data_IF_816407173352
#
_entry.id   IF_816407173352
#
_cell.length_a   1.000
_cell.length_b   1.000
_cell.length_c   1.000
_cell.angle_alpha   90.00
_cell.angle_beta   90.00
_cell.angle_gamma   90.00
#
_symmetry.space_group_name_H-M   'P 1'
#
loop_
_entity.id
_entity.type
_entity.pdbx_description
1 polymer ?
#
# COMPACT_ATOMS: atom_id res chain seq x y z
N UNK A 1 -21.79 -3.04 -7.97
CA UNK A 1 -23.50 -4.13 -7.46
C UNK A 1 -23.58 -3.27 -6.06
N UNK A 2 -24.92 -3.06 -6.36
CA UNK A 2 -25.42 -2.76 -4.53
C UNK A 2 -25.87 -3.43 -3.57
N UNK A 3 -25.37 -2.90 -2.55
CA UNK A 3 -26.01 -3.49 -1.20
C UNK A 3 -27.23 -3.45 -0.72
N UNK A 4 -28.45 -3.17 -1.73
CA UNK A 4 -29.35 -2.78 -1.21
C UNK A 4 -30.72 -4.39 -0.92
N UNK A 5 -30.40 -5.18 -1.43
CA UNK A 5 -30.55 -6.52 -1.33
C UNK A 5 -30.29 -7.16 -0.09
N UNK A 6 -29.33 -6.72 0.80
CA UNK A 6 -28.82 -7.62 2.03
C UNK A 6 -29.22 -6.27 3.22
N UNK A 7 -29.48 -5.33 3.11
CA UNK A 7 -30.13 -4.47 4.29
C UNK A 7 -31.46 -3.70 4.11
N UNK A 8 -32.09 -4.14 3.30
CA UNK A 8 -33.45 -3.61 3.76
C UNK A 8 -33.57 -2.25 3.11
N UNK A 9 -32.67 -2.06 2.09
CA UNK A 9 -33.11 -0.81 1.70
C UNK A 9 -34.40 -0.20 0.30
N UNK A 10 -35.00 -1.00 0.17
CA UNK A 10 -35.89 -2.02 -0.63
C UNK A 10 -36.64 -0.55 -0.93
N UNK A 11 -37.29 -0.23 0.06
CA UNK A 11 -38.26 1.42 0.27
C UNK A 11 -37.87 2.82 0.10
N UNK A 12 -36.25 2.87 -0.14
CA UNK A 12 -35.09 3.80 0.25
C UNK A 12 -34.73 4.23 -1.06
N UNK A 13 -34.82 5.68 -1.65
CA UNK A 13 -33.99 5.98 -2.81
C UNK A 13 -32.54 5.71 -3.18
N UNK A 14 -32.17 4.85 -3.87
CA UNK A 14 -30.44 4.77 -3.82
C UNK A 14 -29.78 5.83 -4.92
N UNK A 15 -28.63 6.08 -4.33
CA UNK A 15 -28.37 7.16 -5.49
C UNK A 15 -27.54 5.86 -6.21
N UNK A 16 -27.74 6.27 -7.69
CA UNK A 16 -26.90 5.23 -8.70
C UNK A 16 -25.63 6.19 -9.17
N UNK A 17 -24.60 5.42 -8.66
CA UNK A 17 -23.09 6.18 -8.86
C UNK A 17 -23.16 6.13 -10.66
N UNK A 18 -22.58 7.42 -11.12
CA UNK A 18 -22.48 7.94 -12.54
C UNK A 18 -21.00 7.24 -13.15
N UNK A 19 -21.57 7.10 -14.55
CA UNK A 19 -20.40 6.35 -15.08
C UNK A 19 -19.62 7.42 -15.82
N UNK A 20 -18.49 7.83 -15.21
CA UNK A 20 -17.88 9.56 -15.42
C UNK A 20 -17.20 9.29 -17.06
N UNK A 21 -16.76 7.77 -16.90
CA UNK A 21 -16.52 7.82 -18.57
C UNK A 21 -16.93 7.91 -19.65
N UNK A 22 -18.72 7.94 -19.82
CA UNK A 22 -19.11 8.35 -20.51
C UNK A 22 -19.45 9.91 -20.92
N UNK A 23 -19.16 10.29 -22.02
CA UNK A 23 -19.11 11.73 -22.13
C UNK A 23 -19.98 12.81 -21.73
N UNK A 24 -21.19 12.62 -21.35
CA UNK A 24 -22.72 13.71 -21.29
C UNK A 24 -22.35 13.34 -19.42
N UNK A 25 -22.10 12.27 -18.80
CA UNK A 25 -22.01 12.38 -17.83
C UNK A 25 -20.64 13.36 -17.22
N UNK A 26 -19.63 12.66 -18.03
CA UNK A 26 -18.28 13.40 -17.80
C UNK A 26 -18.62 15.04 -18.08
N UNK A 27 -19.55 15.54 -19.04
CA UNK A 27 -19.60 16.98 -19.34
C UNK A 27 -20.44 17.56 -18.46
N UNK A 28 -21.50 16.87 -17.94
CA UNK A 28 -22.17 16.99 -16.54
C UNK A 28 -21.54 17.73 -15.35
N UNK A 29 -20.64 16.51 -15.06
CA UNK A 29 -19.93 16.60 -13.60
C UNK A 29 -18.90 17.86 -13.91
N UNK A 30 -18.26 18.45 -14.62
CA UNK A 30 -17.62 19.73 -14.86
C UNK A 30 -18.04 21.12 -14.76
N UNK A 31 -19.42 20.77 -15.52
CA UNK A 31 -20.27 22.23 -15.88
C UNK A 31 -20.53 22.43 -14.50
N UNK A 32 -21.17 21.12 -13.42
CA UNK A 32 -21.77 21.63 -12.18
C UNK A 32 -20.77 21.68 -11.35
N UNK A 33 -19.12 21.53 -11.56
CA UNK A 33 -18.41 22.14 -10.53
C UNK A 33 -17.91 23.41 -10.91
N UNK A 34 -17.78 23.81 -12.39
CA UNK A 34 -17.72 25.02 -12.63
C UNK A 34 -18.53 25.84 -12.16
N UNK A 35 -19.79 25.57 -11.74
CA UNK A 35 -21.09 26.54 -11.13
C UNK A 35 -20.57 26.53 -9.81
N UNK A 36 -20.90 25.38 -9.11
CA UNK A 36 -19.97 25.18 -7.83
C UNK A 36 -18.85 26.24 -7.44
N UNK A 37 -17.80 26.59 -8.39
CA UNK A 37 -17.27 27.20 -8.29
C UNK A 37 -17.00 28.85 -8.03
N UNK A 38 -18.26 29.13 -8.66
CA UNK A 38 -18.74 30.29 -9.21
C UNK A 38 -19.82 30.77 -7.57
N UNK A 39 -20.41 29.74 -7.48
CA UNK A 39 -21.63 30.00 -6.16
C UNK A 39 -20.77 30.01 -5.01
N UNK A 40 -19.57 29.02 -4.86
CA UNK A 40 -18.58 29.08 -3.05
C UNK A 40 -17.17 29.98 -3.71
N UNK A 41 -17.68 31.29 -3.84
CA UNK A 41 -16.76 32.14 -4.08
C UNK A 41 -15.91 32.08 -2.28
N UNK A 42 -16.08 31.85 -1.07
CA UNK A 42 -15.67 32.15 0.28
C UNK A 42 -14.96 30.76 0.46
N UNK A 43 -15.12 30.08 -0.71
CA UNK A 43 -14.22 28.27 -0.30
C UNK A 43 -12.79 28.57 -1.04
N UNK A 44 -11.50 28.35 -0.39
CA UNK A 44 -9.90 28.85 -0.07
C UNK A 44 -9.43 27.42 -0.93
N UNK A 45 -10.27 26.51 -0.60
CA UNK A 45 -9.36 24.76 -1.01
C UNK A 45 -10.37 24.08 -1.36
N UNK A 46 -10.63 23.49 -2.61
CA UNK A 46 -11.28 22.46 -3.05
C UNK A 46 -10.65 21.17 -2.50
N UNK A 47 -11.52 20.24 -1.46
CA UNK A 47 -10.74 19.24 -1.26
C UNK A 47 -11.91 17.71 -2.27
N UNK A 48 -10.96 17.08 -2.76
CA UNK A 48 -11.58 15.92 -3.98
C UNK A 48 -11.60 14.95 -2.82
N UNK A 49 -12.78 13.86 -2.64
CA UNK A 49 -12.57 12.90 -2.00
C UNK A 49 -12.96 11.54 -2.96
N UNK A 50 -12.64 10.68 -3.17
CA UNK A 50 -12.52 9.21 -4.08
C UNK A 50 -12.77 10.00 -5.39
N UNK A 51 -11.79 9.79 -6.57
CA UNK A 51 -11.87 10.00 -7.54
C UNK A 51 -12.51 8.74 -8.12
N UNK A 52 -14.03 8.77 -8.47
CA UNK A 52 -14.62 7.96 -9.62
C UNK A 52 -14.77 6.43 -9.08
N UNK A 53 -14.36 5.78 -7.53
CA UNK A 53 -14.52 4.70 -6.91
C UNK A 53 -16.26 4.71 -6.94
N UNK A 54 -15.92 2.94 -6.94
CA UNK A 54 -17.59 2.64 -6.64
C UNK A 54 -16.86 1.84 -5.51
N UNK A 55 -17.65 1.40 -4.18
CA UNK A 55 -17.56 0.51 -3.32
C UNK A 55 -18.81 -0.11 -3.04
N UNK A 56 -19.01 -1.29 -2.55
CA UNK A 56 -19.92 -1.93 -1.26
C UNK A 56 -19.45 -1.88 -0.13
N UNK A 57 -20.42 -1.18 0.33
CA UNK A 57 -20.10 -1.45 1.92
C UNK A 57 -21.62 -2.74 2.43
N UNK A 58 -20.82 -3.51 3.13
CA UNK A 58 -21.88 -4.40 3.99
C UNK A 58 -22.34 -4.40 5.59
N UNK A 59 -23.00 -4.24 6.25
CA UNK A 59 -23.44 -4.24 7.26
C UNK A 59 -23.76 -5.39 8.00
N UNK A 60 -23.55 -5.41 9.62
CA UNK A 60 -24.66 -6.65 10.12
C UNK A 60 -25.73 -6.01 10.49
N UNK A 61 -26.85 -7.26 11.26
CA UNK A 61 -27.68 -6.40 12.06
C UNK A 61 -27.62 -5.04 12.82
N UNK A 62 -26.56 -5.17 13.77
CA UNK A 62 -25.93 -4.18 14.52
C UNK A 62 -25.52 -3.01 13.49
N UNK A 63 -25.71 -2.85 12.80
CA UNK A 63 -25.67 -1.54 11.72
C UNK A 63 -23.76 -1.50 11.46
N UNK A 64 -22.77 -2.33 12.11
CA UNK A 64 -21.60 -2.38 11.90
C UNK A 64 -21.08 -2.58 10.33
N UNK A 65 -20.10 -1.99 9.99
CA UNK A 65 -19.78 -2.75 8.46
C UNK A 65 -18.72 -3.80 8.60
N UNK A 66 -19.00 -4.66 7.95
CA UNK A 66 -18.55 -6.27 7.60
C UNK A 66 -17.16 -6.27 6.16
N UNK A 67 -17.80 -5.33 5.30
CA UNK A 67 -16.68 -5.42 4.16
C UNK A 67 -16.78 -3.85 3.48
N UNK A 68 -15.64 -3.69 3.02
CA UNK A 68 -15.93 -3.00 1.89
C UNK A 68 -15.24 -3.31 1.27
N UNK A 69 -16.09 -3.70 -0.48
CA UNK A 69 -15.70 -4.15 -1.75
C UNK A 69 -15.86 -3.24 -2.35
N UNK A 70 -14.31 -3.06 -2.59
CA UNK A 70 -13.73 -1.90 -3.46
C UNK A 70 -13.35 -2.42 -5.27
N UNK A 71 -14.14 -2.08 -5.82
CA UNK A 71 -14.14 -2.52 -7.14
C UNK A 71 -13.04 -1.44 -7.89
N UNK A 72 -11.82 -1.33 -7.35
CA UNK A 72 -11.00 -0.24 -7.51
C UNK A 72 -11.10 -0.08 -9.42
N UNK A 73 -11.11 -1.24 -10.06
CA UNK A 73 -10.99 -1.46 -11.06
C UNK A 73 -12.17 -1.50 -12.17
N UNK A 74 -13.36 -1.40 -11.06
CA UNK A 74 -14.62 -1.46 -11.72
C UNK A 74 -15.21 -0.24 -12.28
N UNK A 75 -14.68 1.16 -11.35
CA UNK A 75 -15.77 2.31 -11.56
C UNK A 75 -15.88 2.24 -13.00
N UNK A 76 -15.21 2.57 -14.10
CA UNK A 76 -15.49 2.81 -15.31
C UNK A 76 -15.93 1.41 -16.10
N UNK A 77 -16.58 0.13 -15.37
CA UNK A 77 -16.69 -0.76 -16.65
C UNK A 77 -17.75 -0.67 -17.41
N UNK A 78 -17.97 0.16 -18.03
CA UNK A 78 -19.16 0.46 -18.77
C UNK A 78 -19.44 0.41 -20.59
N UNK A 79 -19.89 0.41 -21.44
CA UNK A 79 -19.65 -0.15 -22.61
C UNK A 79 -18.70 1.25 -23.34
N UNK A 80 -18.54 2.13 -23.20
CA UNK A 80 -18.21 3.21 -23.60
C UNK A 80 -16.38 3.38 -23.27
N UNK A 81 -16.10 2.86 -21.65
CA UNK A 81 -14.65 2.74 -21.58
C UNK A 81 -14.40 1.28 -22.21
N UNK A 82 -14.87 0.64 -22.38
CA UNK A 82 -14.61 -0.75 -23.00
C UNK A 82 -14.08 -0.70 -24.27
N UNK A 83 -15.50 -0.12 -25.29
CA UNK A 83 -14.77 0.86 -26.83
C UNK A 83 -13.94 1.41 -26.67
N UNK A 84 -13.33 2.13 -25.78
CA UNK A 84 -12.45 3.23 -25.85
C UNK A 84 -11.04 2.49 -25.76
N UNK A 85 -10.98 1.45 -24.96
CA UNK A 85 -9.88 0.65 -24.12
C UNK A 85 -9.52 -0.10 -25.62
N UNK A 86 -10.61 -0.91 -25.92
CA UNK A 86 -10.44 -1.31 -27.26
C UNK A 86 -9.38 -0.73 -28.55
N UNK A 87 -10.30 0.54 -27.99
CA UNK A 87 -9.17 1.38 -29.37
C UNK A 87 -8.14 1.99 -29.12
N UNK A 88 -7.86 1.83 -27.70
CA UNK A 88 -6.63 2.43 -27.44
C UNK A 88 -5.37 0.91 -27.37
N UNK A 89 -5.91 0.17 -26.81
CA UNK A 89 -4.76 -1.24 -26.92
C UNK A 89 -4.86 -2.50 -27.80
N UNK A 90 -5.80 -2.33 -28.80
CA UNK A 90 -5.86 -3.14 -29.81
C UNK A 90 -6.84 -4.76 -29.35
N UNK A 91 -7.37 -4.61 -28.30
CA UNK A 91 -7.69 -5.67 -28.02
C UNK A 91 -9.23 -5.49 -27.19
N UNK A 92 -10.39 -6.43 -27.06
CA UNK A 92 -10.91 -6.46 -26.03
C UNK A 92 -10.98 -7.13 -24.97
N UNK A 93 -11.45 -6.66 -23.64
CA UNK A 93 -11.73 -7.09 -22.18
C UNK A 93 -12.48 -8.31 -22.54
N UNK A 94 -12.33 -9.09 -21.69
CA UNK A 94 -13.38 -10.44 -20.67
C UNK A 94 -13.48 -10.24 -19.17
N UNK A 95 -14.58 -10.13 -19.11
CA UNK A 95 -14.49 -9.86 -17.69
C UNK A 95 -13.73 -11.10 -16.77
N UNK A 96 -13.08 -12.05 -16.58
CA UNK A 96 -12.22 -12.09 -16.15
C UNK A 96 -10.67 -11.53 -15.94
N UNK A 97 -10.50 -11.03 -16.99
CA UNK A 97 -9.58 -9.80 -17.13
C UNK A 97 -9.48 -8.88 -16.09
N UNK A 98 -10.61 -8.67 -15.78
CA UNK A 98 -10.76 -7.24 -14.67
C UNK A 98 -10.67 -7.39 -13.21
N UNK A 99 -10.41 -8.88 -13.12
CA UNK A 99 -10.02 -10.21 -11.63
C UNK A 99 -8.93 -10.84 -11.89
N UNK A 100 -8.37 -10.73 -12.83
CA UNK A 100 -7.09 -11.13 -12.75
C UNK A 100 -7.24 -12.64 -12.98
N UNK A 101 -8.18 -13.15 -14.06
CA UNK A 101 -8.28 -14.36 -14.40
C UNK A 101 -9.21 -15.25 -13.73
N UNK A 102 -10.37 -14.62 -12.62
CA UNK A 102 -11.11 -15.10 -11.63
C UNK A 102 -10.37 -14.75 -10.26
N UNK A 103 -9.91 -14.09 -9.94
CA UNK A 103 -8.68 -13.90 -8.66
C UNK A 103 -9.27 -12.76 -8.28
N UNK A 104 -10.33 -13.02 -7.13
CA UNK A 104 -11.11 -11.58 -6.48
C UNK A 104 -10.32 -10.57 -6.02
N UNK A 105 -9.34 -11.32 -5.50
CA UNK A 105 -8.20 -10.17 -4.96
C UNK A 105 -6.76 -10.16 -6.02
N UNK A 106 -7.20 -9.55 -6.90
CA UNK A 106 -6.56 -9.60 -8.26
C UNK A 106 -5.08 -8.45 -7.93
N UNK A 107 -5.51 -7.64 -7.19
CA UNK A 107 -4.30 -6.65 -6.04
C UNK A 107 -2.62 -7.74 -5.76
N UNK A 108 -3.38 -8.37 -5.34
CA UNK A 108 -2.40 -9.87 -4.47
C UNK A 108 -1.46 -10.89 -5.65
N UNK A 109 -2.26 -10.95 -6.54
CA UNK A 109 -1.71 -11.91 -7.71
C UNK A 109 -0.90 -11.08 -8.91
N UNK A 110 0.18 -11.75 -9.27
CA UNK A 110 1.17 -11.53 -10.34
C UNK A 110 -0.34 -10.84 -11.37
N UNK A 111 0.25 -9.44 -11.23
CA UNK A 111 -0.87 -9.12 -12.78
C UNK A 111 -0.63 -9.87 -14.06
N UNK A 112 -1.57 -10.13 -14.77
CA UNK A 112 -1.31 -10.24 -16.22
C UNK A 112 -1.75 -9.29 -17.27
N UNK A 113 -0.97 -9.31 -18.60
CA UNK A 113 -1.18 -8.15 -19.11
C UNK A 113 -2.53 -7.29 -19.87
N UNK A 114 -3.49 -8.59 -19.80
CA UNK A 114 -4.99 -7.61 -20.10
C UNK A 114 -5.00 -6.87 -18.49
N UNK A 115 -4.64 -6.93 -17.18
CA UNK A 115 -4.91 -6.29 -16.35
C UNK A 115 -4.31 -5.34 -15.99
N UNK A 116 -3.08 -5.41 -16.30
CA UNK A 116 -1.85 -4.42 -16.27
C UNK A 116 -2.52 -3.27 -17.18
N UNK A 117 -2.57 -3.40 -18.80
CA UNK A 117 -3.32 -2.54 -19.53
C UNK A 117 -4.51 -2.06 -19.32
N UNK A 118 -5.69 -2.60 -18.45
CA UNK A 118 -7.06 -2.22 -18.29
C UNK A 118 -5.95 -1.28 -16.75
N UNK A 119 -5.11 -1.62 -15.58
CA UNK A 119 -5.29 -0.52 -14.87
C UNK A 119 -4.45 0.91 -15.49
N UNK A 120 -3.86 0.47 -16.34
CA UNK A 120 -3.01 2.21 -16.93
C UNK A 120 -3.84 2.54 -17.44
N UNK A 121 -4.95 2.03 -18.78
CA UNK A 121 -5.96 2.90 -19.18
C UNK A 121 -7.11 4.10 -18.32
N UNK A 122 -6.87 2.96 -17.03
CA UNK A 122 -7.69 3.66 -15.62
C UNK A 122 -6.96 5.01 -15.26
N UNK A 123 -5.82 4.67 -15.15
CA UNK A 123 -4.94 4.99 -14.11
C UNK A 123 -4.96 6.79 -15.51
N UNK A 124 -4.39 6.67 -16.42
CA UNK A 124 -4.04 7.57 -17.66
C UNK A 124 -5.93 8.62 -17.69
N UNK A 125 -6.86 7.82 -17.38
CA UNK A 125 -8.15 8.29 -17.18
C UNK A 125 -8.43 9.40 -15.87
N UNK A 126 -8.24 8.94 -14.61
CA UNK A 126 -8.38 9.24 -13.64
C UNK A 126 -7.46 10.73 -13.87
N UNK A 127 -5.88 10.24 -14.09
CA UNK A 127 -5.17 11.53 -13.79
C UNK A 127 -5.55 12.42 -14.73
N UNK A 128 -5.81 12.49 -16.25
CA UNK A 128 -6.57 13.73 -17.32
C UNK A 128 -7.58 14.42 -16.20
N UNK A 129 -8.23 13.54 -15.87
CA UNK A 129 -9.97 14.02 -15.71
C UNK A 129 -9.42 14.96 -13.62
N UNK A 130 -8.57 14.39 -13.21
CA UNK A 130 -8.01 14.86 -11.96
C UNK A 130 -7.01 16.48 -12.25
N UNK A 131 -6.31 16.10 -13.33
CA UNK A 131 -5.85 17.90 -13.99
C UNK A 131 -6.69 18.60 -14.10
N UNK A 132 -7.52 18.05 -14.41
CA UNK A 132 -8.73 19.56 -15.17
C UNK A 132 -9.65 19.76 -14.15
N UNK A 133 -9.94 18.92 -13.23
CA UNK A 133 -10.17 19.55 -12.04
C UNK A 133 -9.19 20.59 -11.29
N UNK A 134 -8.10 20.25 -10.50
CA UNK A 134 -7.12 21.03 -10.43
C UNK A 134 -7.31 22.49 -11.03
N UNK A 135 -7.11 22.18 -12.45
CA UNK A 135 -6.83 23.28 -13.43
C UNK A 135 -8.25 24.03 -12.90
N UNK A 136 -9.57 23.70 -13.14
CA UNK A 136 -10.28 24.63 -12.68
C UNK A 136 -10.72 25.22 -11.55
N UNK A 137 -10.20 24.57 -10.49
CA UNK A 137 -9.88 25.06 -9.39
C UNK A 137 -9.25 26.21 -8.92
N UNK A 138 -7.76 26.49 -9.76
CA UNK A 138 -6.66 27.21 -9.33
C UNK A 138 -7.55 28.70 -10.85
N UNK A 139 -7.83 28.13 -11.61
CA UNK A 139 -8.83 29.60 -12.73
C UNK A 139 -9.79 30.10 -11.74
N UNK A 140 -10.46 29.46 -10.69
CA UNK A 140 -10.91 29.97 -9.62
C UNK A 140 -10.64 30.74 -8.55
N UNK A 141 -8.96 30.69 -8.10
CA UNK A 141 -8.15 31.37 -7.36
C UNK A 141 -8.68 30.26 -6.06
N UNK A 142 -8.80 29.27 -6.45
CA UNK A 142 -8.63 28.28 -4.95
C UNK A 142 -7.47 26.80 -5.72
N UNK A 143 -7.20 26.54 -3.91
CA UNK A 143 -6.61 25.00 -4.02
C UNK A 143 -7.11 23.85 -4.38
N UNK A 144 -6.54 23.13 -4.93
CA UNK A 144 -6.71 21.74 -5.06
C UNK A 144 -5.96 20.93 -4.29
N UNK A 145 -7.62 19.84 -3.39
CA UNK A 145 -7.02 19.22 -2.44
C UNK A 145 -6.93 17.31 -2.69
N UNK A 146 -6.48 16.36 -2.71
CA UNK A 146 -7.40 15.18 -2.69
C UNK A 146 -7.10 14.38 -1.50
N UNK A 147 -8.46 13.70 -1.11
CA UNK A 147 -8.02 13.19 -0.32
C UNK A 147 -7.99 11.53 -0.82
N UNK A 148 -6.36 11.10 -0.04
CA UNK A 148 -6.38 9.81 -0.69
C UNK A 148 -6.59 8.50 0.20
N UNK A 149 -8.21 8.11 -0.33
CA UNK A 149 -8.50 7.00 0.28
C UNK A 149 -7.43 5.95 0.70
N UNK A 150 -8.16 4.68 0.88
CA UNK A 150 -7.20 3.40 1.15
C UNK A 150 -6.67 3.01 -0.31
N UNK A 151 -7.76 3.57 -1.10
CA UNK A 151 -6.92 2.96 -2.72
C UNK A 151 -6.61 4.37 -3.68
N UNK A 152 -6.01 4.01 -3.92
CA UNK A 152 -5.07 4.73 -5.35
C UNK A 152 -5.17 4.58 -6.61
N UNK A 153 -6.06 3.33 -6.85
CA UNK A 153 -6.33 2.91 -8.24
C UNK A 153 -6.36 4.02 -9.05
N UNK A 154 -5.49 4.53 -10.35
CA UNK A 154 -5.34 4.81 -11.60
C UNK A 154 -5.08 6.94 -10.65
N UNK A 155 -4.67 6.63 -9.72
CA UNK A 155 -4.26 7.91 -8.78
C UNK A 155 -2.98 7.65 -7.85
N UNK A 156 -2.01 6.35 -8.33
CA UNK A 156 -0.88 6.00 -7.45
C UNK A 156 0.23 6.93 -7.59
N UNK A 157 0.50 7.92 -6.09
CA UNK A 157 1.66 8.86 -6.22
C UNK A 157 2.67 8.32 -6.54
N UNK A 158 3.19 7.00 -6.68
CA UNK A 158 4.34 6.77 -6.63
C UNK A 158 5.31 6.18 -7.89
N UNK A 159 4.71 6.15 -8.81
CA UNK A 159 4.88 5.84 -10.52
C UNK A 159 4.90 7.57 -11.09
N UNK A 160 5.08 7.39 -12.37
CA UNK A 160 5.11 8.64 -13.33
C UNK A 160 3.53 9.54 -13.35
N UNK A 161 3.30 10.44 -13.65
CA UNK A 161 2.64 11.02 -13.94
C UNK A 161 1.68 11.83 -12.69
N UNK A 162 2.03 11.43 -11.42
CA UNK A 162 1.46 12.37 -10.46
C UNK A 162 1.89 13.78 -10.06
N UNK A 163 2.82 14.20 -9.97
CA UNK A 163 3.26 15.42 -10.36
C UNK A 163 2.87 16.43 -11.34
N UNK A 164 2.40 15.89 -12.63
CA UNK A 164 1.69 16.68 -13.75
C UNK A 164 -0.04 16.78 -12.75
N UNK A 165 -0.76 16.31 -11.86
CA UNK A 165 -1.59 16.84 -11.41
C UNK A 165 -1.99 18.00 -11.18
N UNK A 166 -1.69 18.72 -10.67
CA UNK A 166 -1.27 20.35 -10.54
C UNK A 166 -2.05 20.21 -8.69
N UNK A 167 -2.19 19.30 -7.89
CA UNK A 167 -2.43 19.06 -6.83
C UNK A 167 -1.82 20.10 -6.20
N UNK A 168 -2.29 20.60 -5.09
CA UNK A 168 -1.47 21.84 -3.58
C UNK A 168 -1.55 20.92 -2.92
N UNK A 169 -2.40 20.18 -2.77
CA UNK A 169 -1.85 18.79 -1.32
C UNK A 169 -2.45 17.88 -1.63
N UNK A 170 -2.10 17.15 -0.68
CA UNK A 170 -3.08 15.69 -0.85
C UNK A 170 -3.34 15.27 0.87
N UNK A 171 -4.42 14.88 1.39
CA UNK A 171 -4.46 14.15 2.49
C UNK A 171 -4.83 12.38 2.83
N UNK A 172 -4.18 11.75 4.06
CA UNK A 172 -4.52 10.38 3.71
C UNK A 172 -4.79 10.16 5.12
N UNK A 173 -5.44 8.92 5.84
CA UNK A 173 -5.38 8.22 7.02
C UNK A 173 -4.19 8.13 7.65
N UNK A 174 -3.36 8.34 8.90
CA UNK A 174 -2.12 8.33 9.25
C UNK A 174 -2.61 6.94 10.90
N UNK A 175 -1.92 6.14 10.73
CA UNK A 175 -2.56 5.32 11.73
C UNK A 175 -1.15 3.98 12.37
N UNK A 176 0.35 4.27 11.57
CA UNK A 176 1.10 3.97 11.22
C UNK A 176 2.37 4.09 10.91
N UNK A 177 3.13 3.69 10.89
CA UNK A 177 5.09 4.33 9.74
C UNK A 177 4.72 4.27 8.62
N UNK A 178 4.00 3.25 8.35
CA UNK A 178 3.79 2.61 6.75
C UNK A 178 2.60 3.61 6.12
N UNK A 179 1.44 3.64 6.96
CA UNK A 179 0.45 4.81 6.37
C UNK A 179 0.94 6.43 6.43
N UNK A 180 1.55 6.93 7.22
CA UNK A 180 2.64 8.17 7.10
C UNK A 180 3.59 8.31 5.97
N UNK A 181 4.12 7.18 5.77
CA UNK A 181 5.13 7.32 5.01
C UNK A 181 4.17 7.47 3.65
N UNK A 182 3.22 6.59 3.34
CA UNK A 182 1.99 6.82 2.23
C UNK A 182 1.99 8.17 1.70
N UNK A 183 1.86 8.76 2.49
CA UNK A 183 1.47 10.42 2.57
C UNK A 183 2.61 11.36 2.65
N UNK A 184 3.06 10.88 3.56
CA UNK A 184 4.92 11.96 3.60
C UNK A 184 5.78 12.11 2.42
N UNK A 185 5.68 10.73 1.73
CA UNK A 185 6.26 10.55 0.35
C UNK A 185 6.27 11.04 -1.25
N UNK A 186 4.77 11.64 -1.18
CA UNK A 186 4.15 12.07 -2.16
C UNK A 186 5.34 13.32 -3.05
N UNK A 187 5.23 12.71 -4.14
CA UNK A 187 6.16 13.89 -5.16
C UNK A 187 4.79 15.04 -5.65
N UNK A 188 5.45 15.84 -5.55
CA UNK A 188 4.88 16.81 -6.53
C UNK A 188 3.74 17.82 -5.96
N UNK A 189 3.37 17.72 -4.73
CA UNK A 189 2.63 18.58 -3.66
C UNK A 189 3.67 19.26 -2.90
N UNK A 190 2.55 20.86 -3.01
CA UNK A 190 2.95 22.01 -1.68
C UNK A 190 2.72 21.41 -0.51
N UNK A 191 2.27 20.82 -0.09
CA UNK A 191 2.13 20.06 1.53
C UNK A 191 1.19 18.56 1.55
N UNK A 192 1.34 18.08 2.31
CA UNK A 192 0.78 16.76 2.83
C UNK A 192 0.16 16.94 4.37
N UNK A 193 -0.94 16.11 4.21
CA UNK A 193 -1.79 16.12 5.65
C UNK A 193 -2.12 15.07 6.46
N UNK A 194 -1.93 14.55 6.88
CA UNK A 194 -2.11 12.82 7.58
C UNK A 194 -3.26 13.32 8.27
N UNK A 195 -4.32 12.51 8.36
CA UNK A 195 -5.91 12.31 8.71
C UNK A 195 -5.49 11.66 10.10
N UNK A 196 -5.27 12.23 11.26
CA UNK A 196 -5.20 11.41 12.37
C UNK A 196 -6.51 10.99 12.58
N UNK A 197 -6.55 9.24 13.21
CA UNK A 197 -7.86 8.74 13.21
C UNK A 197 -7.76 7.30 14.14
N UNK A 198 -8.01 7.37 15.43
CA UNK A 198 -8.68 6.21 15.44
C UNK A 198 -10.37 6.42 14.56
N UNK A 199 -10.65 5.01 14.83
CA UNK A 199 -11.96 5.43 13.37
C UNK A 199 -13.09 6.14 14.11
N UNK A 200 -13.85 6.76 13.13
CA UNK A 200 -14.96 7.49 13.15
C UNK A 200 -16.09 6.98 13.13
N UNK A 201 -16.42 5.39 13.29
CA UNK A 201 -17.44 4.79 13.39
C UNK A 201 -18.03 4.12 14.51
N UNK A 202 -18.93 4.12 14.68
CA UNK A 202 -19.58 3.52 16.52
C UNK A 202 -18.60 2.19 16.62
N UNK A 203 -18.10 1.24 16.23
CA UNK A 203 -17.03 0.88 16.48
C UNK A 203 -16.19 0.99 17.20
N UNK A 204 -15.35 2.29 17.34
CA UNK A 204 -14.42 2.71 17.94
C UNK A 204 -15.00 3.70 19.03
N UNK A 205 -16.02 4.32 18.46
CA UNK A 205 -17.17 5.47 19.43
C UNK A 205 -18.07 5.02 20.10
N UNK A 206 -18.19 4.38 20.57
CA UNK A 206 -19.18 3.79 21.89
C UNK A 206 -19.23 4.11 23.25
N UNK A 207 -20.51 4.16 23.74
CA UNK A 207 -20.38 4.34 25.14
C UNK A 207 -19.63 2.73 25.83
N UNK A 208 -18.64 3.30 27.33
CA UNK A 208 -18.32 2.01 27.57
C UNK A 208 -16.49 1.41 27.08
N UNK A 209 -16.08 2.62 25.61
CA UNK A 209 -14.99 2.04 24.96
C UNK A 209 -14.00 3.37 25.04
N UNK A 210 -13.11 3.17 24.90
CA UNK A 210 -11.77 4.64 25.46
C UNK A 210 -10.99 4.95 24.02
N UNK A 211 -11.46 5.95 23.20
CA UNK A 211 -11.25 6.26 22.32
C UNK A 211 -9.78 6.37 21.88
N UNK A 212 -9.53 6.89 23.10
CA UNK A 212 -7.86 7.62 23.61
C UNK A 212 -6.84 6.84 23.60
N UNK A 213 -7.20 5.41 23.82
CA UNK A 213 -6.21 4.22 23.37
C UNK A 213 -5.40 4.04 22.25
N UNK A 214 -6.68 4.12 21.24
CA UNK A 214 -6.31 3.68 19.60
C UNK A 214 -5.71 4.95 19.42
N UNK A 215 -6.02 6.23 19.60
CA UNK A 215 -5.18 7.23 19.13
C UNK A 215 -4.05 7.24 19.82
N UNK A 216 -3.52 7.02 20.56
CA UNK A 216 -2.28 7.02 21.53
C UNK A 216 -1.57 5.69 20.62
N UNK A 217 -1.82 5.00 20.07
CA UNK A 217 -1.02 3.55 20.01
C UNK A 217 -0.86 4.17 18.06
N UNK A 218 -1.82 4.47 17.54
CA UNK A 218 -1.62 5.26 16.36
C UNK A 218 -0.41 6.45 16.29
N UNK A 219 -0.83 7.27 17.29
CA UNK A 219 0.74 8.53 17.59
C UNK A 219 1.75 7.82 17.40
N UNK A 220 2.03 6.82 18.90
CA UNK A 220 3.34 6.32 18.78
C UNK A 220 3.70 5.46 17.43
N UNK A 221 3.26 4.70 17.13
CA UNK A 221 3.12 4.60 15.48
C UNK A 221 3.57 5.14 14.71
N UNK A 222 2.98 5.86 14.46
CA UNK A 222 3.31 7.16 12.97
C UNK A 222 4.27 8.48 13.48
N UNK A 223 4.51 8.65 15.05
CA UNK A 223 5.62 9.20 15.14
C UNK A 223 6.60 9.38 14.57
N UNK A 224 7.22 8.17 14.45
CA UNK A 224 8.43 7.38 14.55
C UNK A 224 9.14 7.91 12.64
N UNK A 225 7.74 7.85 11.88
CA UNK A 225 7.25 8.18 10.46
C UNK A 225 7.85 9.40 10.08
N UNK A 226 7.37 10.32 10.77
CA UNK A 226 6.94 12.00 11.17
C UNK A 226 8.32 12.44 11.25
N UNK A 227 9.34 11.96 11.90
CA UNK A 227 10.28 12.13 12.58
C UNK A 227 11.89 11.82 11.53
N UNK A 228 11.15 10.61 10.59
CA UNK A 228 12.01 10.67 9.59
C UNK A 228 11.69 11.59 8.06
N UNK A 229 10.24 11.49 7.64
CA UNK A 229 10.29 12.44 6.57
C UNK A 229 8.56 12.89 6.78
N UNK A 230 8.97 14.61 7.08
CA UNK A 230 7.76 15.20 7.94
C UNK A 230 6.41 15.76 7.04
N UNK A 231 5.19 15.45 7.65
CA UNK A 231 3.89 15.74 6.77
C UNK A 231 4.18 17.61 7.47
N UNK A 232 3.67 17.83 6.28
CA UNK A 232 3.39 19.79 6.57
C UNK A 232 2.05 19.77 7.65
N UNK A 233 1.24 19.09 7.97
CA UNK A 233 -0.28 19.02 8.80
C UNK A 233 -0.62 17.53 9.05
N UNK A 234 -1.39 17.54 10.38
CA UNK A 234 -1.36 16.95 11.12
C UNK A 234 -3.27 17.41 11.75
N UNK A 235 -4.34 16.23 11.60
CA UNK A 235 -5.63 17.29 12.04
C UNK A 235 -6.02 16.01 12.68
N UNK A 236 -7.20 15.64 13.24
CA UNK A 236 -8.56 14.53 13.78
C UNK A 236 -9.18 14.96 12.42
N UNK A 237 -9.60 13.67 11.67
CA UNK A 237 -10.27 13.89 10.53
C UNK A 237 -11.58 12.98 10.49
N UNK A 238 -12.23 12.86 11.80
CA UNK A 238 -13.60 12.05 12.06
C UNK A 238 -14.43 13.36 12.13
N UNK A 239 -15.44 11.75 12.82
CA UNK A 239 -16.89 13.63 13.03
C UNK A 239 -16.73 13.80 14.41
N UNK A 240 -16.75 14.94 14.28
CA UNK A 240 -16.50 15.78 15.58
C UNK A 240 -17.57 15.39 16.66
N UNK A 241 -18.66 15.68 16.19
CA UNK A 241 -20.04 15.82 16.82
C UNK A 241 -19.60 14.11 17.85
N UNK A 242 -19.17 12.94 17.36
CA UNK A 242 -18.84 11.65 17.54
C UNK A 242 -17.85 11.85 18.79
N UNK A 243 -16.61 12.40 18.22
CA UNK A 243 -15.54 12.63 19.28
C UNK A 243 -15.81 13.39 20.26
N UNK A 244 -16.14 14.68 20.45
CA UNK A 244 -17.06 15.42 21.21
C UNK A 244 -17.78 14.59 22.47
N UNK A 245 -18.38 13.68 22.76
CA UNK A 245 -18.44 12.91 23.58
C UNK A 245 -17.82 12.19 24.72
N UNK A 246 -16.40 11.83 24.07
CA UNK A 246 -15.18 11.50 24.55
C UNK A 246 -14.20 12.08 25.15
N UNK A 247 -14.39 13.16 25.96
CA UNK A 247 -13.31 14.46 26.45
C UNK A 247 -11.91 14.00 26.65
N UNK A 248 -11.77 12.48 27.19
CA UNK A 248 -10.80 11.67 27.29
C UNK A 248 -9.84 11.57 25.58
N UNK A 249 -10.69 11.25 24.82
CA UNK A 249 -10.05 11.30 23.06
C UNK A 249 -9.69 12.97 22.84
N UNK A 250 -10.63 13.84 22.76
CA UNK A 250 -9.83 14.96 22.76
C UNK A 250 -8.77 15.66 23.54
N UNK A 251 -8.57 15.24 24.76
CA UNK A 251 -7.44 16.26 25.48
C UNK A 251 -6.69 15.36 24.96
N UNK A 252 -6.44 13.70 24.25
CA UNK A 252 -5.20 12.88 23.87
C UNK A 252 -5.14 13.83 22.17
N UNK A 253 -6.17 14.00 21.24
CA UNK A 253 -5.98 14.79 20.77
C UNK A 253 -5.18 15.97 20.29
N UNK A 254 -5.21 16.89 21.50
CA UNK A 254 -4.83 18.20 21.59
C UNK A 254 -3.39 17.71 22.10
N UNK A 255 -3.31 16.96 22.78
CA UNK A 255 -1.81 16.44 23.34
C UNK A 255 -1.37 15.95 21.90
N UNK A 256 -1.50 15.20 21.59
CA UNK A 256 -0.61 14.83 19.85
C UNK A 256 -0.39 15.83 18.64
N UNK A 257 -1.36 17.02 18.96
CA UNK A 257 -1.28 18.57 18.28
C UNK A 257 -0.58 18.52 18.13
N UNK A 258 -0.21 19.15 20.16
CA UNK A 258 1.04 19.66 20.27
C UNK A 258 2.07 19.43 20.02
N UNK A 259 2.20 18.04 19.97
CA UNK A 259 3.49 17.11 20.32
C UNK A 259 3.70 17.38 18.62
N UNK A 260 3.26 17.20 17.94
CA UNK A 260 3.06 16.81 16.44
C UNK A 260 4.08 18.60 16.16
N UNK A 261 3.19 19.75 16.56
CA UNK A 261 3.84 21.19 16.41
C UNK A 261 5.15 21.29 16.86
N UNK A 262 5.38 20.58 18.01
CA UNK A 262 6.42 20.97 18.40
C UNK A 262 7.94 20.18 17.74
N UNK A 263 7.82 18.87 17.42
CA UNK A 263 8.23 17.97 16.01
C UNK A 263 8.67 18.96 15.03
N UNK A 264 8.14 19.18 14.55
CA UNK A 264 7.32 20.48 13.31
C UNK A 264 8.08 20.97 13.88
N UNK A 265 8.22 22.32 14.47
CA UNK A 265 9.12 23.58 14.84
C UNK A 265 10.74 23.28 15.08
N UNK A 266 10.96 22.21 15.52
CA UNK A 266 12.13 21.88 16.09
C UNK A 266 13.12 21.27 14.32
N UNK A 267 12.11 20.54 13.99
CA UNK A 267 12.98 19.74 12.66
C UNK A 267 12.88 20.86 11.61
N UNK A 268 11.94 22.31 11.62
CA UNK A 268 11.78 22.65 10.64
C UNK A 268 11.04 22.82 9.31
N UNK A 269 10.37 21.26 9.19
CA UNK A 269 9.69 20.41 8.48
C UNK A 269 11.10 19.59 7.09
N UNK A 270 11.94 20.06 7.72
CA UNK A 270 12.91 19.34 6.68
C UNK A 270 12.93 17.62 6.94
N UNK A 271 13.12 16.96 5.99
CA UNK A 271 13.33 15.64 5.75
C UNK A 271 14.76 14.89 6.25
N UNK A 272 14.89 13.83 7.38
CA UNK A 272 16.15 12.94 7.55
C UNK A 272 16.54 12.97 6.20
N UNK A 273 18.27 13.31 6.02
CA UNK A 273 18.37 12.79 4.50
C UNK A 273 19.35 10.93 5.11
N UNK A 274 18.45 10.35 4.10
CA UNK A 274 18.95 8.83 4.24
C UNK A 274 20.28 8.63 3.59
N UNK A 275 20.78 7.54 4.62
CA UNK A 275 21.89 7.06 4.70
C UNK A 275 22.31 5.85 3.42
N UNK A 276 20.88 5.42 2.91
CA UNK A 276 21.17 3.94 1.74
C UNK A 276 19.96 4.41 1.41
N UNK A 277 19.80 4.08 0.11
CA UNK A 277 19.01 3.54 -1.18
C UNK A 277 18.23 2.64 -0.99
N UNK A 278 16.91 2.38 -0.69
CA UNK A 278 16.09 0.83 -0.50
C UNK A 278 15.36 0.53 -1.34
N UNK A 279 15.54 -0.19 -2.23
CA UNK A 279 14.58 -0.62 -3.43
C UNK A 279 13.62 -1.58 -3.07
N UNK A 280 12.50 -1.47 -3.23
CA UNK A 280 11.52 -2.82 -2.98
C UNK A 280 11.03 -3.37 -4.43
N UNK A 281 11.23 -4.32 -4.56
CA UNK A 281 11.27 -4.92 -5.77
C UNK A 281 9.62 -6.01 -6.07
N UNK A 282 9.04 -5.39 -6.61
CA UNK A 282 8.04 -5.91 -7.03
C UNK A 282 7.06 -5.89 -8.00
N UNK A 283 6.03 -6.46 -8.38
CA UNK A 283 5.11 -6.70 -9.95
C UNK A 283 4.72 -5.03 -10.25
N UNK A 284 4.57 -4.25 -9.65
CA UNK A 284 4.24 -2.85 -10.04
C UNK A 284 5.13 -1.88 -9.92
N UNK A 285 6.32 -2.19 -9.59
CA UNK A 285 7.04 -1.06 -9.84
C UNK A 285 6.74 0.31 -8.35
N UNK A 286 5.70 0.01 -7.61
CA UNK A 286 5.21 1.03 -7.04
C UNK A 286 4.40 0.81 -5.89
N UNK A 287 4.52 1.41 -4.44
CA UNK A 287 3.66 1.06 -3.67
C UNK A 287 1.84 1.34 -4.14
N UNK A 288 1.16 0.07 -4.19
CA UNK A 288 -0.47 -0.30 -4.07
C UNK A 288 -1.03 -0.48 -2.98
N UNK A 289 -1.71 0.41 -2.33
CA UNK A 289 -2.81 -0.10 -1.15
C UNK A 289 -3.57 -1.43 -2.11
N UNK A 290 -2.59 -2.29 -0.75
CA UNK A 290 -3.10 -3.52 -1.08
C UNK A 290 -4.28 -3.62 0.02
N UNK A 291 -4.65 -2.57 1.06
CA UNK A 291 -5.76 -2.57 1.67
C UNK A 291 -7.35 -2.63 0.85
N UNK A 292 -7.04 -2.33 -0.01
CA UNK A 292 -8.18 -2.67 -0.82
C UNK A 292 -9.91 -3.23 -0.23
N UNK A 293 -9.15 -4.88 0.36
CA UNK A 293 -9.85 -5.69 0.45
C UNK A 293 -10.07 -5.94 1.94
N UNK A 294 -9.41 -4.93 2.79
CA UNK A 294 -9.57 -5.64 3.99
C UNK A 294 -10.71 -4.45 4.55
N UNK A 295 -11.48 -4.26 5.47
CA UNK A 295 -12.48 -3.40 5.98
C UNK A 295 -12.39 -2.16 5.98
N UNK A 296 -12.54 -1.45 5.97
CA UNK A 296 -12.44 -0.04 6.65
C UNK A 296 -11.79 0.24 7.72
N UNK A 297 -11.92 -0.88 8.80
CA UNK A 297 -10.95 -0.90 9.98
C UNK A 297 -10.37 -2.42 9.75
N UNK A 298 -9.76 -2.89 8.24
CA UNK A 298 -8.60 -3.32 8.35
C UNK A 298 -8.20 -4.59 9.29
N UNK A 299 -8.92 -5.88 9.53
CA UNK A 299 -8.41 -6.86 9.96
C UNK A 299 -6.97 -7.28 8.81
N UNK A 300 -5.92 -6.85 9.00
CA UNK A 300 -4.79 -6.91 7.97
C UNK A 300 -5.09 -8.19 7.79
N UNK A 301 -4.82 -8.87 5.96
CA UNK A 301 -4.79 -9.92 5.66
C UNK A 301 -3.59 -10.35 5.77
N UNK A 302 -3.07 -11.86 6.37
CA UNK A 302 -2.18 -12.14 6.75
C UNK A 302 -0.82 -12.29 5.56
N UNK A 303 -1.71 -12.53 5.00
CA UNK A 303 -0.96 -12.49 3.40
C UNK A 303 0.40 -11.20 3.36
N UNK A 304 0.17 -9.84 3.95
CA UNK A 304 0.39 -8.42 3.63
C UNK A 304 1.46 -8.53 4.81
N UNK A 305 1.65 -9.55 5.59
CA UNK A 305 2.50 -9.14 7.11
C UNK A 305 3.92 -8.76 6.93
N UNK A 306 4.44 -9.80 5.53
CA UNK A 306 5.80 -9.68 5.42
C UNK A 306 5.74 -8.19 4.64
N UNK A 307 4.74 -7.76 4.02
CA UNK A 307 5.35 -6.44 3.05
C UNK A 307 5.05 -4.94 3.60
N UNK A 308 3.95 -5.19 4.71
CA UNK A 308 3.55 -4.42 5.70
C UNK A 308 4.77 -4.23 6.69
N UNK A 309 5.27 -5.33 7.43
CA UNK A 309 6.45 -5.79 8.34
C UNK A 309 7.47 -4.70 7.33
N UNK A 310 8.35 -5.09 6.18
CA UNK A 310 9.30 -4.16 5.79
C UNK A 310 8.99 -3.03 5.69
N UNK A 311 7.37 -2.45 5.04
CA UNK A 311 7.68 -0.80 5.04
C UNK A 311 7.39 -0.10 6.18
N UNK A 312 6.57 -0.82 7.30
CA UNK A 312 7.19 -0.59 9.08
C UNK A 312 8.45 -0.51 9.58
N UNK A 313 9.15 -1.43 9.14
CA UNK A 313 10.43 -1.46 9.87
C UNK A 313 11.20 -0.52 9.29
N UNK A 314 11.26 0.18 7.81
CA UNK A 314 11.45 1.43 7.53
C UNK A 314 11.44 2.29 7.50
N UNK A 315 9.75 2.54 8.19
CA UNK A 315 9.40 4.11 8.62
C UNK A 315 10.35 4.75 9.21
N UNK A 316 10.88 4.10 10.23
CA UNK A 316 11.67 4.64 11.17
C UNK A 316 13.12 5.09 10.91
N UNK A 317 13.87 4.03 9.96
CA UNK A 317 14.86 4.09 9.39
C UNK A 317 15.68 5.39 8.50
N UNK A 318 16.87 5.60 8.52
CA UNK A 318 17.40 6.66 7.71
C UNK A 318 17.71 6.12 6.66
N UNK A 319 16.66 5.88 5.71
CA UNK A 319 16.89 5.28 4.21
C UNK A 319 16.15 5.83 3.63
N UNK A 320 16.33 6.12 2.09
CA UNK A 320 15.38 6.83 1.30
C UNK A 320 14.91 4.77 0.60
N UNK A 321 13.43 4.91 0.40
CA UNK A 321 12.49 4.02 0.00
C UNK A 321 12.01 4.14 -1.42
N UNK A 322 12.51 3.39 -2.50
CA UNK A 322 11.81 3.50 -3.70
C UNK A 322 11.10 2.08 -3.82
N UNK A 323 10.20 2.31 -5.32
CA UNK A 323 9.77 0.75 -5.65
C UNK A 323 10.30 0.53 -7.05
N UNK A 324 10.50 -0.67 -7.44
CA UNK A 324 10.90 -0.82 -8.69
C UNK A 324 9.98 -2.50 -9.01
N UNK A 325 10.07 -2.27 -10.29
CA UNK A 325 9.20 -3.21 -10.94
C UNK A 325 10.62 -4.63 -11.61
N UNK A 326 9.66 -6.20 -11.67
CA UNK A 326 10.57 -6.73 -12.31
C UNK A 326 11.07 -6.20 -14.09
N UNK A 327 9.88 -5.88 -14.33
CA UNK A 327 9.92 -5.39 -15.69
C UNK A 327 11.28 -4.19 -15.84
N UNK A 328 11.22 -3.32 -14.53
CA UNK A 328 12.01 -2.04 -14.96
C UNK A 328 13.64 -2.69 -14.74
N UNK A 329 13.64 -3.83 -13.94
CA UNK A 329 15.32 -4.70 -14.23
C UNK A 329 15.66 -5.48 -15.10
N UNK A 330 14.66 -5.58 -15.52
CA UNK A 330 14.69 -6.83 -17.09
C UNK A 330 15.00 -6.00 -18.12
N UNK A 331 14.60 -4.74 -18.25
CA UNK A 331 14.74 -3.60 -19.24
C UNK A 331 16.26 -2.69 -19.25
N UNK A 332 16.13 -2.30 -18.17
CA UNK A 332 16.84 -0.94 -17.62
C UNK A 332 18.43 -1.53 -16.53
N UNK A 333 17.84 -2.97 -15.84
CA UNK A 333 19.19 -2.96 -14.71
C UNK A 333 18.56 -2.91 -13.35
N UNK A 334 19.71 -2.79 -12.90
CA UNK A 334 19.49 -2.40 -11.51
C UNK A 334 19.87 -0.83 -11.67
N UNK A 335 20.06 0.41 -11.06
CA UNK A 335 19.87 1.56 -11.20
C UNK A 335 21.34 1.44 -10.29
N UNK A 336 22.26 2.42 -10.28
CA UNK A 336 23.39 2.58 -9.68
C UNK A 336 23.96 3.23 -8.11
N UNK A 337 22.87 3.78 -8.33
CA UNK A 337 22.77 4.67 -7.21
C UNK A 337 21.75 3.64 -5.61
N UNK A 338 21.06 2.24 -6.41
CA UNK A 338 20.51 1.57 -5.44
C UNK A 338 21.41 0.87 -4.29
N UNK A 339 21.04 0.70 -2.76
CA UNK A 339 22.25 -0.09 -1.89
C UNK A 339 21.95 -1.19 -1.99
N UNK A 340 20.43 -1.53 -1.76
CA UNK A 340 19.65 -2.80 -1.43
C UNK A 340 18.38 -3.01 -1.69
N UNK A 341 17.96 -4.09 -2.15
CA UNK A 341 17.07 -4.31 -2.85
C UNK A 341 16.32 -5.39 -1.59
N UNK A 342 14.92 -5.36 -1.60
CA UNK A 342 14.24 -6.42 -0.51
C UNK A 342 13.26 -6.52 -1.51
N UNK A 343 13.21 -8.07 -1.50
CA UNK A 343 12.18 -8.95 -2.10
C UNK A 343 11.40 -9.62 -1.35
N UNK A 344 10.00 -9.48 -0.66
CA UNK A 344 9.36 -10.24 0.30
C UNK A 344 7.74 -10.36 0.15
N UNK A 345 7.86 -11.57 0.62
CA UNK A 345 6.05 -11.85 0.64
C UNK A 345 5.97 -13.74 0.38
N UNK A 346 4.67 -13.88 0.53
CA UNK A 346 4.15 -15.53 -0.40
C UNK A 346 4.56 -14.89 -1.41
N UNK A 347 4.53 -16.79 -1.82
CA UNK A 347 5.09 -17.23 -3.31
C UNK A 347 3.77 -16.92 -4.24
N UNK A 348 3.99 -16.76 -5.42
CA UNK A 348 3.10 -16.60 -6.44
C UNK A 348 1.90 -15.23 -6.30
N UNK A 349 2.74 -14.35 -5.49
CA UNK A 349 1.85 -13.12 -5.57
C UNK A 349 2.64 -11.68 -6.40
N UNK A 350 1.83 -11.08 -6.67
CA UNK A 350 2.38 -9.43 -7.05
C UNK A 350 3.85 -8.93 -5.82
N UNK A 351 4.39 -9.04 -4.85
CA UNK A 351 4.82 -8.82 -3.67
C UNK A 351 6.30 -9.58 -4.53
N UNK A 352 6.24 -11.14 -4.42
CA UNK A 352 6.96 -11.86 -4.76
C UNK A 352 7.73 -12.08 -5.98
N UNK A 353 6.45 -12.20 -6.63
CA UNK A 353 6.62 -12.02 -8.59
C UNK A 353 6.50 -13.22 -9.31
N UNK A 354 6.35 -14.77 -8.69
CA UNK A 354 5.61 -15.42 -9.39
C UNK A 354 6.90 -16.25 -10.19
N UNK A 355 6.45 -16.28 -11.74
CA UNK A 355 6.69 -16.84 -12.97
C UNK A 355 8.08 -15.76 -13.84
N UNK A 356 7.87 -14.77 -13.42
CA UNK A 356 9.01 -14.10 -13.88
C UNK A 356 10.34 -14.79 -13.29
N UNK A 357 10.09 -14.74 -12.39
CA UNK A 357 11.51 -16.03 -11.82
C UNK A 357 12.36 -17.22 -12.66
N UNK A 358 11.53 -17.12 -13.66
CA UNK A 358 11.55 -18.23 -15.15
C UNK A 358 12.62 -17.37 -16.30
N UNK A 359 12.93 -16.12 -15.94
CA UNK A 359 13.20 -15.13 -16.96
C UNK A 359 15.12 -15.56 -16.44
N UNK A 360 15.71 -16.06 -17.07
CA UNK A 360 17.17 -16.40 -16.59
C UNK A 360 17.98 -14.44 -16.53
N UNK A 361 17.77 -13.64 -17.54
CA UNK A 361 17.86 -12.39 -17.43
C UNK A 361 17.95 -11.85 -16.14
N UNK A 362 16.59 -12.05 -15.59
CA UNK A 362 16.41 -11.59 -14.10
C UNK A 362 17.40 -12.04 -13.27
N UNK A 363 17.64 -13.27 -12.86
CA UNK A 363 18.35 -13.82 -11.90
C UNK A 363 20.06 -13.19 -12.37
N UNK A 364 20.12 -13.16 -13.45
CA UNK A 364 21.94 -13.06 -14.01
C UNK A 364 22.36 -11.31 -14.05
N UNK A 365 20.67 -10.36 -13.85
CA UNK A 365 20.79 -9.52 -13.48
C UNK A 365 21.15 -9.08 -12.41
N UNK A 366 20.45 -9.89 -11.78
CA UNK A 366 20.64 -9.08 -9.68
C UNK A 366 21.51 -10.14 -9.82
N UNK A 367 22.13 -11.35 -9.71
CA UNK A 367 23.30 -11.84 -9.39
C UNK A 367 24.91 -11.25 -9.71
N UNK A 368 24.81 -10.28 -10.93
CA UNK A 368 25.93 -9.83 -11.40
C UNK A 368 25.90 -8.10 -10.57
N UNK A 369 24.58 -7.41 -10.02
CA UNK A 369 24.71 -6.63 -9.55
C UNK A 369 25.07 -6.88 -7.80
N UNK A 370 24.43 -7.81 -7.27
CA UNK A 370 25.23 -8.38 -5.64
C UNK A 370 26.55 -8.30 -5.79
N UNK A 371 26.96 -9.30 -6.82
CA UNK A 371 28.92 -9.17 -6.77
C UNK A 371 29.49 -8.22 -7.20
N UNK A 372 28.76 -7.35 -7.73
CA UNK A 372 28.86 -5.60 -8.00
C UNK A 372 28.98 -5.09 -6.72
N UNK A 373 28.60 -5.87 -5.52
CA UNK A 373 28.62 -4.97 -4.47
C UNK A 373 27.08 -4.62 -3.25
N UNK A 374 25.98 -4.29 -4.36
CA UNK A 374 24.63 -4.07 -3.92
C UNK A 374 24.48 -5.14 -2.61
N UNK A 375 22.84 -5.22 -2.12
CA UNK A 375 22.70 -6.18 -0.93
C UNK A 375 21.41 -6.72 -1.54
N UNK A 376 21.03 -7.63 -1.29
CA UNK A 376 19.81 -8.63 -1.52
C UNK A 376 19.10 -9.23 -0.04
N UNK A 377 17.79 -8.63 -0.02
CA UNK A 377 17.28 -9.08 1.23
C UNK A 377 16.15 -9.37 0.73
N UNK A 378 15.79 -10.73 1.07
CA UNK A 378 14.78 -11.68 1.22
C UNK A 378 13.94 -11.49 2.45
N UNK A 379 12.51 -11.56 2.51
CA UNK A 379 11.47 -11.98 3.64
C UNK A 379 10.34 -12.83 3.09
N UNK A 380 10.63 -13.64 3.64
CA UNK A 380 9.14 -14.62 3.45
C UNK A 380 9.66 -15.38 2.54
N UNK A 381 8.91 -15.70 1.04
CA UNK A 381 9.42 -16.63 -0.10
C UNK A 381 9.83 -15.76 -1.00
N UNK A 382 11.42 -15.27 -0.69
CA UNK A 382 11.60 -14.07 -1.86
C UNK A 382 12.15 -14.73 -2.96
N UNK A 383 12.04 -14.62 -4.31
CA UNK A 383 12.70 -15.19 -5.53
C UNK A 383 12.07 -16.58 -5.72
N UNK A 384 10.99 -16.72 -5.04
CA UNK A 384 10.11 -18.11 -5.45
C UNK A 384 9.80 -18.11 -6.65
N UNK A 385 9.55 -19.16 -6.91
CA UNK A 385 8.72 -20.12 -7.98
C UNK A 385 7.71 -20.74 -7.77
N UNK A 386 6.29 -20.93 -8.62
CA UNK A 386 5.13 -21.54 -8.06
C UNK A 386 5.49 -22.94 -7.56
N UNK A 387 4.35 -23.54 -6.76
CA UNK A 387 5.00 -25.31 -6.08
C UNK A 387 4.47 -25.93 -7.67
N UNK A 388 5.36 -26.86 -7.19
CA UNK A 388 5.45 -27.91 -8.55
C UNK A 388 5.94 -27.57 -9.58
N UNK A 389 7.52 -26.76 -9.67
CA UNK A 389 8.13 -27.06 -10.45
C UNK A 389 9.91 -27.72 -9.74
N UNK A 390 10.17 -28.67 -10.79
CA UNK A 390 11.90 -29.30 -10.46
C UNK A 390 12.71 -28.11 -10.68
N UNK A 391 13.32 -28.36 -9.15
CA UNK A 391 14.47 -27.44 -9.03
C UNK A 391 14.35 -26.49 -7.97
N UNK A 392 14.95 -25.31 -7.67
CA UNK A 392 15.00 -24.69 -6.58
C UNK A 392 13.96 -23.59 -6.28
N UNK A 393 13.34 -23.90 -5.12
CA UNK A 393 12.03 -22.87 -4.86
C UNK A 393 12.35 -21.69 -4.48
N UNK A 394 14.01 -21.19 -4.28
CA UNK A 394 14.20 -19.77 -4.06
C UNK A 394 15.25 -19.27 -5.66
N UNK A 395 15.24 -18.90 -6.90
CA UNK A 395 15.64 -18.61 -7.74
C UNK A 395 17.12 -18.08 -7.50
N UNK A 396 17.66 -17.17 -6.09
CA UNK A 396 18.89 -16.45 -6.20
C UNK A 396 19.08 -17.15 -4.97
N UNK A 397 18.45 -18.59 -4.67
CA UNK A 397 19.21 -19.66 -3.36
C UNK A 397 20.55 -19.33 -3.04
N UNK A 398 21.41 -18.94 -3.84
CA UNK A 398 22.70 -19.01 -4.12
C UNK A 398 23.36 -17.77 -3.45
N UNK A 399 22.29 -16.87 -3.94
CA UNK A 399 22.40 -14.89 -3.69
C UNK A 399 22.05 -14.96 -1.70
N UNK A 400 20.90 -15.85 -1.78
CA UNK A 400 20.17 -15.98 -0.34
C UNK A 400 21.18 -16.78 0.56
N UNK A 401 22.04 -17.89 0.56
CA UNK A 401 22.51 -18.55 0.83
C UNK A 401 21.78 -19.82 1.56
N UNK A 402 20.31 -19.87 1.35
CA UNK A 402 19.24 -20.48 1.66
C UNK A 402 18.36 -21.25 0.55
N UNK A 403 17.73 -22.02 0.68
CA UNK A 403 16.63 -22.69 -0.20
C UNK A 403 15.85 -23.23 0.79
N UNK A 404 14.28 -23.24 0.03
CA UNK A 404 13.16 -24.39 1.06
C UNK A 404 12.65 -25.25 0.43
N UNK A 405 12.68 -26.35 1.42
CA UNK A 405 12.43 -27.39 0.94
C UNK A 405 11.02 -28.32 0.89
N UNK A 406 10.28 -28.26 0.02
CA UNK A 406 8.27 -27.82 0.10
C UNK A 406 8.24 -28.75 0.35
N UNK A 407 8.23 -30.18 0.38
CA UNK A 407 7.95 -31.47 0.18
C UNK A 407 8.23 -32.38 1.37
N UNK A 408 8.39 -32.13 2.57
CA UNK A 408 8.64 -32.07 3.44
C UNK A 408 7.81 -31.69 4.50
N UNK A 409 7.13 -32.26 4.96
CA UNK A 409 6.36 -31.57 6.03
C UNK A 409 6.69 -32.28 7.26
N UNK A 410 7.63 -31.31 8.00
CA UNK A 410 7.70 -31.64 9.53
C UNK A 410 6.15 -32.24 9.93
N UNK A 411 6.01 -32.96 10.84
CA UNK A 411 5.17 -33.71 11.38
C UNK A 411 4.92 -33.53 13.01
N UNK A 412 5.69 -32.47 13.21
CA UNK A 412 6.21 -31.93 14.49
C UNK A 412 5.78 -30.82 15.50
N UNK A 413 5.16 -31.47 16.39
CA UNK A 413 4.15 -30.68 17.17
C UNK A 413 4.90 -29.09 17.80
N UNK A 414 6.39 -29.08 17.81
CA UNK A 414 7.24 -28.75 18.44
C UNK A 414 8.63 -28.12 18.09
N UNK A 415 8.57 -26.99 17.62
CA UNK A 415 9.83 -26.32 17.14
C UNK A 415 10.05 -25.20 18.09
N UNK A 416 11.52 -25.00 18.63
CA UNK A 416 12.00 -24.16 19.54
C UNK A 416 12.80 -23.90 18.30
N UNK A 417 12.44 -22.07 18.12
CA UNK A 417 13.28 -21.63 17.36
C UNK A 417 14.79 -21.15 18.50
N UNK A 418 15.69 -21.04 17.94
CA UNK A 418 17.13 -20.45 18.53
C UNK A 418 17.79 -19.00 17.92
N UNK A 419 17.97 -18.15 18.28
CA UNK A 419 19.00 -17.23 17.46
C UNK A 419 20.43 -17.18 17.94
N UNK A 420 21.27 -17.09 16.96
CA UNK A 420 22.55 -17.11 17.44
C UNK A 420 22.76 -15.73 17.96
N UNK A 421 23.49 -16.05 19.13
CA UNK A 421 22.79 -14.47 19.90
C UNK A 421 24.31 -13.45 19.99
N UNK A 422 25.73 -14.51 19.50
CA UNK A 422 26.59 -13.33 19.14
C UNK A 422 26.66 -12.85 17.43
N UNK A 423 26.09 -13.22 17.38
CA UNK A 423 25.78 -12.24 15.38
C UNK A 423 25.23 -11.01 15.83
N UNK A 424 25.96 -10.34 15.37
CA UNK A 424 25.25 -8.75 15.14
C UNK A 424 24.27 -8.42 15.24
N UNK A 425 23.52 -8.54 14.16
CA UNK A 425 22.26 -8.83 13.68
C UNK A 425 21.22 -9.55 14.65
N UNK A 426 21.05 -10.11 15.39
CA UNK A 426 20.56 -10.80 16.97
C UNK A 426 20.95 -10.58 17.75
N UNK A 427 21.92 -9.57 18.21
CA UNK A 427 22.65 -9.40 19.76
C UNK A 427 21.39 -8.39 20.92
N UNK A 428 20.67 -7.71 19.67
CA UNK A 428 19.53 -7.23 20.47
C UNK A 428 18.08 -7.71 20.25
N UNK A 429 18.21 -9.32 19.79
CA UNK A 429 17.04 -9.73 19.68
C UNK A 429 16.85 -10.87 20.60
N UNK A 430 15.55 -10.36 21.46
CA UNK A 430 15.37 -11.46 22.64
C UNK A 430 14.10 -12.12 21.95
N UNK A 431 13.94 -13.66 21.94
CA UNK A 431 13.16 -15.13 22.08
C UNK A 431 11.96 -14.66 22.27
N UNK A 432 10.77 -14.87 21.70
CA UNK A 432 9.64 -13.90 22.06
C UNK A 432 8.71 -12.98 21.82
N UNK A 433 9.54 -11.56 21.35
CA UNK A 433 9.01 -10.77 20.94
C UNK A 433 8.84 -10.55 19.50
N UNK A 434 7.85 -10.78 18.67
CA UNK A 434 7.94 -11.01 17.31
C UNK A 434 8.18 -11.15 16.12
N UNK A 435 9.41 -11.81 16.56
CA UNK A 435 10.21 -12.04 15.12
C UNK A 435 10.29 -13.44 15.04
N UNK A 436 9.94 -13.94 15.81
CA UNK A 436 9.73 -15.65 15.81
C UNK A 436 8.32 -16.14 14.98
N UNK A 437 7.26 -15.45 14.79
CA UNK A 437 6.01 -15.31 13.88
C UNK A 437 6.54 -15.78 12.80
N UNK A 438 7.32 -14.90 11.92
CA UNK A 438 7.70 -15.20 10.78
C UNK A 438 8.36 -16.48 10.06
N UNK A 439 8.95 -17.13 11.13
CA UNK A 439 9.76 -18.53 11.01
C UNK A 439 8.95 -19.55 11.52
N UNK A 440 7.68 -19.47 12.37
CA UNK A 440 6.78 -20.85 12.47
C UNK A 440 5.95 -20.57 10.99
N UNK A 441 5.82 -19.67 10.16
CA UNK A 441 4.82 -19.76 9.11
C UNK A 441 5.72 -20.03 7.57
N UNK A 442 7.14 -19.86 7.77
CA UNK A 442 7.77 -20.17 6.96
C UNK A 442 8.27 -21.64 5.92
N UNK A 443 7.77 -22.64 6.29
CA UNK A 443 8.40 -23.71 6.50
C UNK A 443 9.84 -24.11 6.60
N UNK A 444 10.14 -25.21 6.07
CA UNK A 444 11.71 -25.59 6.34
C UNK A 444 12.24 -25.09 5.46
N UNK A 445 13.53 -24.66 5.90
CA UNK A 445 14.80 -23.74 4.92
C UNK A 445 15.90 -23.94 5.35
N UNK A 446 16.43 -24.81 4.05
CA UNK A 446 18.11 -25.49 4.49
C UNK A 446 18.60 -25.11 3.84
N UNK A 447 20.20 -24.38 4.86
CA UNK A 447 21.14 -23.79 4.32
C UNK A 447 21.84 -24.72 3.25
N UNK A 448 22.16 -23.87 2.20
CA UNK A 448 22.99 -24.50 1.34
C UNK A 448 24.29 -24.45 1.20
N UNK A 449 24.99 -26.25 1.45
CA UNK A 449 26.36 -26.29 1.24
C UNK A 449 27.21 -25.92 0.24
N UNK A 450 28.38 -25.02 0.40
CA UNK A 450 28.84 -24.49 -0.31
C UNK A 450 28.56 -23.43 -1.97
N UNK A 451 27.77 -22.27 -1.03
CA UNK A 451 27.26 -21.47 -1.31
C UNK A 451 28.50 -20.36 -0.22
N UNK A 452 29.46 -19.97 -0.89
CA UNK A 452 29.71 -18.49 0.15
C UNK A 452 29.17 -17.51 1.21
N UNK A 453 29.39 -16.92 1.90
CA UNK A 453 28.80 -16.08 2.22
C UNK A 453 27.54 -15.73 3.33
N UNK A 454 26.79 -16.77 3.36
CA UNK A 454 25.55 -17.17 3.93
C UNK A 454 25.91 -17.62 5.50
N UNK A 455 25.82 -16.64 6.48
CA UNK A 455 25.99 -17.39 8.26
C UNK A 455 24.99 -17.60 8.45
N UNK A 456 24.50 -18.80 9.26
CA UNK A 456 23.26 -18.86 10.15
C UNK A 456 23.01 -18.05 11.03
N UNK A 457 22.15 -17.45 11.07
CA UNK A 457 21.53 -16.29 12.20
C UNK A 457 20.94 -16.91 13.06
N UNK A 458 20.10 -18.08 13.21
CA UNK A 458 18.66 -18.71 13.86
C UNK A 458 18.82 -20.38 13.38
N UNK A 459 18.25 -21.08 14.23
CA UNK A 459 17.99 -22.13 13.65
C UNK A 459 16.27 -22.70 13.88
N UNK A 460 15.82 -23.80 13.58
CA UNK A 460 14.16 -24.02 13.66
C UNK A 460 14.68 -25.70 13.78
N UNK A 461 14.05 -26.26 14.94
CA UNK A 461 14.11 -27.91 14.79
C UNK A 461 15.57 -27.98 14.50
N UNK A 462 16.94 -27.91 14.72
CA UNK A 462 17.89 -28.11 14.72
C UNK A 462 18.32 -27.79 13.02
N UNK A 463 18.15 -26.77 12.75
CA UNK A 463 18.35 -26.45 11.20
C UNK A 463 18.93 -25.36 11.38
N UNK A 464 19.90 -25.00 10.93
CA UNK A 464 20.44 -23.40 10.72
C UNK A 464 19.78 -22.48 9.75
N UNK A 465 19.63 -21.22 9.86
CA UNK A 465 19.04 -20.08 8.61
C UNK A 465 19.90 -19.59 8.12
#
# INVERSE_FOLDING_TARGET
>A
MYNHLTNGWGDKEHEIPFDIYHPATRKFVFDTFEQWLKDNPQVDVVRFTTFFYQFTLLFDQKQREKVVDWFGCACTVSPTALDDFEKEYGYRLRPEDFVNEGSYNSAWRVPRKPQRDWIDFLSHFVRANVKKLASLSHEAGKEAMMFLGDQWIGTEPYKDGFEDLGLDAVVGSIGDGTTTRMIADIPGVKYTEGRFLPYFFPDTFYEGNDPSIEAWDNWRKARRAILRSPIARMGYGGYLSLAAKFPKFVDAVEHISDEFRDIHDRTGGVAAEGELNVAILNSWGKMRSWMAFTVAHALPNKQTYSYYGILESLSGMRVNVRFISFDDVLEHGVADDIDVIINGGPVDTAFTGGDVWKNPKLTETLRAWVRGGGAFVGVGEPSSLARFQAGRFFQLADVLGVDEERYQTLSVDKYFPAVTPEHFITADVHLGEGVLQGFLDAGYRKPLSGCGGGQAIGELGGIDF
#
